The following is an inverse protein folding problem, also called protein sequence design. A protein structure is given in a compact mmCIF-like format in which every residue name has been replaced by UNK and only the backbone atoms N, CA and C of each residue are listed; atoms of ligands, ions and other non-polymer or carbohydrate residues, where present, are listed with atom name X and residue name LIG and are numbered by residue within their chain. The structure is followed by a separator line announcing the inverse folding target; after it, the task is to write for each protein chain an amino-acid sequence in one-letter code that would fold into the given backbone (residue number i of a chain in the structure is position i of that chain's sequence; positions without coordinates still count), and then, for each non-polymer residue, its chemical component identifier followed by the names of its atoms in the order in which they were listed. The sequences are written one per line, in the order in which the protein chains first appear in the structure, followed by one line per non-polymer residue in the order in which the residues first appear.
data_IF_928698417324
#
_entry.id   IF_928698417324
#
_cell.length_a   1.000
_cell.length_b   1.000
_cell.length_c   1.000
_cell.angle_alpha   90.00
_cell.angle_beta   90.00
_cell.angle_gamma   90.00
#
_symmetry.space_group_name_H-M   'P 1'
#
loop_
_entity.id
_entity.type
_entity.pdbx_description
1 polymer ?
#
# COMPACT_ATOMS: atom_id res chain seq x y z
N UNK A 1 7.87 56.05 28.30
CA UNK A 1 8.77 55.20 26.92
C UNK A 1 8.82 54.07 27.50
N UNK A 2 8.23 53.85 26.27
CA UNK A 2 8.31 52.23 26.40
C UNK A 2 8.59 51.63 24.39
N UNK A 3 10.15 51.40 24.69
CA UNK A 3 10.37 50.76 23.08
C UNK A 3 9.95 48.85 23.05
N UNK A 4 9.19 48.68 22.07
CA UNK A 4 8.65 47.69 21.72
C UNK A 4 9.86 46.99 20.56
N UNK A 5 10.76 45.91 21.13
CA UNK A 5 11.38 45.45 19.89
C UNK A 5 10.23 44.34 19.47
N UNK A 6 10.53 44.50 17.91
CA UNK A 6 10.42 43.54 16.96
C UNK A 6 11.00 42.81 16.40
N UNK A 7 11.39 41.85 16.86
CA UNK A 7 12.36 40.38 16.35
C UNK A 7 11.41 39.64 15.23
N UNK A 8 11.59 40.08 14.16
CA UNK A 8 11.65 38.77 13.02
C UNK A 8 12.10 37.67 13.05
N UNK A 9 10.86 36.55 13.01
CA UNK A 9 11.80 35.34 12.84
C UNK A 9 12.62 34.80 12.00
N UNK A 10 14.20 34.37 12.08
CA UNK A 10 14.99 34.03 11.17
C UNK A 10 14.37 32.65 10.05
N UNK A 11 14.10 33.12 8.54
CA UNK A 11 13.80 31.96 7.81
C UNK A 11 14.41 30.81 8.16
N UNK A 12 14.44 29.82 8.11
CA UNK A 12 15.75 28.47 7.74
C UNK A 12 16.13 28.45 6.64
N UNK A 13 17.09 28.73 5.65
CA UNK A 13 17.03 28.08 4.65
C UNK A 13 17.13 26.95 4.20
N UNK A 14 15.94 26.25 3.83
CA UNK A 14 16.15 24.47 3.45
C UNK A 14 17.17 24.61 2.38
N UNK A 15 17.89 24.10 2.42
CA UNK A 15 19.02 23.98 0.85
C UNK A 15 18.82 21.94 1.24
N UNK A 16 18.85 21.54 -0.03
CA UNK A 16 18.37 20.37 -0.32
C UNK A 16 19.69 19.89 0.05
N UNK A 17 19.46 18.13 0.45
CA UNK A 17 20.66 17.65 0.92
C UNK A 17 21.29 17.25 -0.56
N UNK A 18 22.61 17.51 0.04
CA UNK A 18 23.54 17.25 -1.43
C UNK A 18 23.88 15.48 -2.05
N UNK A 19 23.20 14.98 -1.81
CA UNK A 19 22.58 13.21 -2.45
C UNK A 19 21.86 13.56 -3.79
N UNK A 20 20.86 15.09 -3.56
CA UNK A 20 20.24 15.51 -4.43
C UNK A 20 20.85 16.10 -5.44
N UNK A 21 22.17 16.31 -6.04
CA UNK A 21 22.80 17.12 -6.73
C UNK A 21 23.09 16.36 -8.28
N UNK A 22 23.09 15.00 -7.85
CA UNK A 22 23.14 13.82 -8.72
C UNK A 22 21.94 13.40 -9.39
N UNK A 23 20.86 13.80 -8.52
CA UNK A 23 19.77 13.34 -8.96
C UNK A 23 19.45 14.30 -10.47
N UNK A 24 19.88 13.40 -11.89
CA UNK A 24 18.91 13.92 -12.62
C UNK A 24 17.10 13.46 -12.90
N UNK A 25 16.53 14.70 -12.36
CA UNK A 25 15.32 14.82 -12.29
C UNK A 25 15.06 14.32 -14.11
N UNK A 26 14.92 13.08 -14.39
CA UNK A 26 14.11 13.20 -15.95
C UNK A 26 13.06 14.20 -16.57
N UNK A 27 13.87 15.48 -16.87
CA UNK A 27 12.93 16.47 -17.19
C UNK A 27 12.72 15.55 -18.78
N UNK A 28 11.65 14.86 -18.95
CA UNK A 28 11.23 14.11 -20.24
C UNK A 28 10.92 12.59 -20.26
N UNK A 29 10.57 11.85 -19.29
CA UNK A 29 9.90 10.70 -19.30
C UNK A 29 8.77 10.76 -18.30
N UNK A 30 7.97 11.22 -17.90
CA UNK A 30 6.87 11.74 -17.65
C UNK A 30 5.96 13.02 -17.75
N UNK A 31 5.15 12.76 -18.79
CA UNK A 31 4.64 13.98 -18.65
C UNK A 31 3.47 14.04 -17.79
N UNK A 32 3.75 13.77 -16.40
CA UNK A 32 3.20 14.42 -15.08
C UNK A 32 2.75 15.30 -15.61
N UNK A 33 1.66 15.93 -16.35
CA UNK A 33 1.03 17.57 -16.49
C UNK A 33 -0.17 17.12 -15.55
N UNK A 34 -0.17 18.24 -14.82
CA UNK A 34 -1.06 18.08 -13.34
C UNK A 34 -2.65 18.12 -13.41
N UNK A 35 -2.80 18.54 -15.09
CA UNK A 35 -4.07 18.03 -16.18
C UNK A 35 -4.27 16.61 -15.38
N UNK A 36 -2.94 15.47 -16.21
CA UNK A 36 -3.93 14.35 -16.35
C UNK A 36 -4.19 13.84 -14.83
N UNK A 37 -3.21 14.11 -14.27
CA UNK A 37 -3.62 13.37 -12.51
C UNK A 37 -4.87 14.18 -12.30
N UNK A 38 -5.39 15.70 -12.19
CA UNK A 38 -6.75 16.06 -12.01
C UNK A 38 -7.70 15.37 -12.61
N UNK A 39 -7.29 15.21 -14.24
CA UNK A 39 -8.55 13.81 -15.09
C UNK A 39 -8.79 12.97 -14.76
N UNK A 40 -7.40 11.74 -13.99
CA UNK A 40 -7.82 11.13 -13.38
C UNK A 40 -8.58 10.81 -12.08
N UNK A 41 -8.68 11.93 -11.61
CA UNK A 41 -9.20 12.62 -10.21
C UNK A 41 -10.79 12.83 -10.59
N UNK A 42 -11.37 14.02 -11.52
CA UNK A 42 -12.19 14.29 -12.42
C UNK A 42 -12.93 13.93 -13.12
N UNK A 43 -12.41 12.41 -13.58
CA UNK A 43 -12.86 11.28 -14.39
C UNK A 43 -13.84 10.66 -13.86
N UNK A 44 -14.65 10.84 -12.60
CA UNK A 44 -15.75 10.46 -11.90
C UNK A 44 -16.67 9.14 -11.78
N UNK A 45 -16.03 8.21 -11.91
CA UNK A 45 -16.23 6.55 -11.20
C UNK A 45 -15.47 6.75 -9.73
N UNK A 46 -15.84 7.13 -9.08
CA UNK A 46 -14.84 6.82 -7.68
C UNK A 46 -15.34 5.12 -7.53
N UNK A 47 -14.44 4.63 -6.89
CA UNK A 47 -14.50 2.85 -6.98
C UNK A 47 -15.40 2.57 -5.70
N UNK A 48 -16.80 1.71 -6.04
CA UNK A 48 -17.74 1.39 -4.73
C UNK A 48 -17.17 0.96 -3.87
N UNK A 49 -17.81 1.32 -2.96
CA UNK A 49 -17.58 0.81 -1.09
C UNK A 49 -18.68 0.04 -0.54
N UNK A 50 -19.96 -0.10 -1.01
CA UNK A 50 -20.79 -0.84 -0.49
C UNK A 50 -20.97 -2.12 -1.39
N UNK A 51 -21.09 -3.54 -0.99
CA UNK A 51 -20.65 -4.64 -1.43
C UNK A 51 -22.50 -4.94 -1.92
N UNK A 52 -23.55 -4.13 -1.23
CA UNK A 52 -25.17 -4.76 -1.81
C UNK A 52 -24.95 -4.15 -3.19
N UNK A 53 -24.27 -2.90 -3.42
CA UNK A 53 -24.77 -2.69 -4.97
C UNK A 53 -23.64 -3.10 -6.26
N UNK A 54 -22.63 -3.45 -5.47
CA UNK A 54 -21.55 -3.90 -6.11
C UNK A 54 -21.31 -5.46 -6.45
N UNK A 55 -22.26 -6.46 -5.82
CA UNK A 55 -22.57 -7.80 -6.01
C UNK A 55 -23.50 -7.90 -7.38
N UNK A 56 -24.29 -7.14 -7.57
CA UNK A 56 -25.32 -6.66 -8.80
C UNK A 56 -24.67 -6.83 -9.95
N UNK A 57 -23.34 -5.70 -10.01
CA UNK A 57 -22.24 -5.54 -11.20
C UNK A 57 -21.68 -6.87 -11.57
N UNK A 58 -21.59 -7.04 -12.81
CA UNK A 58 -21.61 -9.02 -13.18
C UNK A 58 -19.56 -8.77 -13.20
N UNK A 59 -18.98 -7.51 -13.50
CA UNK A 59 -17.81 -7.00 -13.94
C UNK A 59 -17.09 -7.56 -12.08
N UNK A 60 -17.63 -6.79 -11.29
CA UNK A 60 -17.33 -7.20 -9.63
C UNK A 60 -17.49 -8.43 -9.03
N UNK A 61 -18.30 -8.97 -9.50
CA UNK A 61 -18.67 -10.18 -8.91
C UNK A 61 -17.89 -11.60 -9.70
N UNK A 62 -17.21 -11.34 -10.91
CA UNK A 62 -16.31 -11.73 -11.67
C UNK A 62 -14.82 -11.44 -10.69
N UNK A 63 -14.19 -10.48 -10.21
CA UNK A 63 -13.32 -9.71 -9.30
C UNK A 63 -13.42 -10.68 -8.17
N UNK A 64 -14.93 -10.74 -7.65
CA UNK A 64 -14.94 -10.90 -6.10
C UNK A 64 -14.46 -13.26 -6.53
N UNK A 65 -15.36 -13.63 -7.39
CA UNK A 65 -14.87 -14.90 -7.62
C UNK A 65 -13.92 -15.26 -7.97
N UNK A 66 -13.08 -14.69 -8.68
CA UNK A 66 -11.21 -14.55 -9.05
C UNK A 66 -10.75 -14.96 -7.56
N UNK A 67 -11.29 -13.49 -6.46
CA UNK A 67 -10.02 -13.56 -5.62
C UNK A 67 -10.56 -14.72 -4.03
N UNK A 68 -11.90 -15.24 -4.28
CA UNK A 68 -12.46 -16.08 -3.88
C UNK A 68 -11.63 -17.88 -4.40
N UNK A 69 -11.55 -18.04 -5.57
CA UNK A 69 -10.48 -19.21 -6.20
C UNK A 69 -9.45 -18.75 -5.94
N UNK A 70 -8.70 -17.85 -5.50
CA UNK A 70 -7.44 -17.38 -5.27
C UNK A 70 -7.19 -17.72 -3.87
N UNK A 71 -7.91 -17.53 -2.81
CA UNK A 71 -7.93 -17.43 -1.39
C UNK A 71 -7.65 -19.08 -1.06
N UNK A 72 -8.90 -19.94 -1.90
CA UNK A 72 -9.17 -21.19 -1.85
C UNK A 72 -7.73 -21.97 -2.28
N UNK A 73 -7.18 -21.62 -3.57
CA UNK A 73 -5.91 -22.56 -3.85
C UNK A 73 -4.64 -22.23 -3.48
N UNK A 74 -5.09 -21.08 -2.39
CA UNK A 74 -3.28 -21.36 -1.31
C UNK A 74 -3.94 -22.08 0.09
N UNK A 75 -4.34 -22.66 0.10
CA UNK A 75 -5.29 -23.49 1.23
C UNK A 75 -4.89 -22.37 2.57
N UNK A 76 -4.60 -21.31 2.65
CA UNK A 76 -4.24 -20.42 3.61
C UNK A 76 -5.65 -20.48 4.94
N UNK A 77 -6.26 -21.02 4.58
CA UNK A 77 -7.77 -20.90 5.66
C UNK A 77 -8.67 -22.28 5.61
N UNK A 78 -9.44 -22.45 7.10
CA UNK A 78 -10.14 -23.54 7.55
C UNK A 78 -11.75 -22.88 7.81
N UNK A 79 -12.44 -23.21 7.51
CA UNK A 79 -13.83 -23.03 7.85
C UNK A 79 -14.27 -23.62 9.24
N UNK A 80 -14.14 -22.88 10.22
CA UNK A 80 -14.13 -23.58 11.87
C UNK A 80 -15.26 -22.89 12.76
N UNK A 81 -16.11 -23.49 13.34
CA UNK A 81 -16.90 -22.76 14.78
C UNK A 81 -16.29 -22.00 15.58
N UNK A 82 -17.18 -20.72 15.89
CA UNK A 82 -16.18 -19.86 16.76
C UNK A 82 -15.84 -20.88 18.20
N UNK A 83 -14.92 -20.57 18.78
CA UNK A 83 -14.43 -21.51 19.65
C UNK A 83 -15.03 -20.48 20.87
N UNK A 84 -15.37 -21.06 21.86
CA UNK A 84 -15.97 -20.70 23.05
C UNK A 84 -15.02 -19.16 23.79
N UNK A 85 -15.93 -18.27 23.80
CA UNK A 85 -15.25 -16.98 24.62
C UNK A 85 -13.92 -15.76 23.33
N UNK A 86 -13.98 -16.38 21.93
CA UNK A 86 -13.50 -15.77 20.97
C UNK A 86 -13.96 -14.89 20.00
N UNK A 87 -14.33 -14.07 19.74
CA UNK A 87 -14.74 -12.77 18.99
C UNK A 87 -13.96 -12.58 17.89
N UNK A 88 -15.33 -12.92 16.96
CA UNK A 88 -15.40 -12.82 15.49
C UNK A 88 -14.54 -11.71 14.92
N UNK A 89 -13.61 -12.00 14.15
CA UNK A 89 -13.11 -10.88 13.42
C UNK A 89 -13.91 -10.28 12.24
N UNK A 90 -14.38 -9.43 11.54
CA UNK A 90 -15.16 -9.21 10.55
C UNK A 90 -14.55 -9.14 9.24
N UNK A 91 -14.70 -9.17 8.04
CA UNK A 91 -14.36 -9.08 7.42
C UNK A 91 -14.87 -8.24 6.28
N UNK A 92 -14.13 -7.42 5.11
CA UNK A 92 -15.13 -6.56 4.45
C UNK A 92 -14.04 -6.27 2.78
N UNK A 93 -15.18 -6.51 1.71
CA UNK A 93 -14.65 -6.30 0.72
C UNK A 93 -14.27 -4.84 0.07
N UNK A 94 -12.71 -4.71 -0.60
CA UNK A 94 -12.29 -3.79 -0.99
C UNK A 94 -11.77 -3.81 -2.64
N UNK A 95 -12.51 -2.64 -3.18
CA UNK A 95 -13.01 -2.99 -4.73
C UNK A 95 -11.72 -1.96 -5.26
N UNK A 96 -11.09 -2.20 -6.24
CA UNK A 96 -10.06 -0.70 -6.98
C UNK A 96 -10.26 -1.58 -8.84
N UNK A 97 -10.49 -0.32 -9.47
CA UNK A 97 -10.20 -0.13 -10.56
C UNK A 97 -8.85 -0.19 -11.18
N UNK A 98 -8.41 -0.84 -11.88
CA UNK A 98 -7.33 -0.57 -12.51
C UNK A 98 -6.78 -0.06 -13.72
N UNK A 99 -6.21 0.94 -13.76
CA UNK A 99 -6.02 1.73 -14.92
C UNK A 99 -4.94 1.58 -15.60
N UNK A 100 -4.71 1.65 -17.07
CA UNK A 100 -3.08 1.64 -17.83
C UNK A 100 -2.84 2.78 -17.85
N UNK A 101 -1.33 3.05 -18.46
CA UNK A 101 -1.12 4.57 -18.60
C UNK A 101 -2.15 5.34 -19.60
N UNK A 102 -2.44 5.02 -20.49
CA UNK A 102 -3.41 5.17 -21.30
C UNK A 102 -4.65 5.83 -21.15
N UNK A 103 -5.08 5.69 -19.59
CA UNK A 103 -6.17 5.86 -18.73
C UNK A 103 -7.18 4.53 -18.91
N UNK A 104 -7.37 3.88 -19.87
CA UNK A 104 -8.18 2.14 -20.04
C UNK A 104 -8.36 1.70 -18.50
N UNK A 105 -9.19 1.24 -18.62
CA UNK A 105 -10.00 0.19 -17.99
C UNK A 105 -9.11 -1.22 -17.84
N UNK A 106 -8.24 -1.39 -17.34
CA UNK A 106 -6.92 -2.32 -17.30
C UNK A 106 -7.80 -3.65 -16.65
N UNK A 107 -8.13 -3.65 -15.25
CA UNK A 107 -8.97 -5.05 -14.44
C UNK A 107 -9.68 -3.98 -13.71
N UNK A 108 -10.38 -4.49 -12.71
CA UNK A 108 -11.33 -4.86 -11.50
C UNK A 108 -10.86 -5.44 -10.99
N UNK A 109 -10.44 -5.11 -9.86
CA UNK A 109 -10.05 -5.77 -8.26
C UNK A 109 -10.50 -5.72 -7.20
N UNK A 110 -10.65 -6.74 -7.19
CA UNK A 110 -11.53 -7.07 -5.60
C UNK A 110 -10.43 -7.87 -4.73
N UNK A 111 -10.68 -7.26 -3.61
CA UNK A 111 -10.07 -7.93 -2.25
C UNK A 111 -10.79 -8.56 -0.80
N UNK A 112 -10.60 -9.16 -0.60
CA UNK A 112 -11.25 -9.75 0.61
C UNK A 112 -10.45 -9.75 2.22
N UNK A 113 -10.66 -8.90 2.86
CA UNK A 113 -9.87 -8.05 3.41
C UNK A 113 -10.17 -8.40 4.90
N UNK A 114 -9.63 -8.74 6.06
CA UNK A 114 -9.89 -9.06 7.42
C UNK A 114 -10.27 -7.13 8.04
N UNK A 115 -11.04 -6.60 8.93
CA UNK A 115 -11.01 -5.64 9.55
C UNK A 115 -9.85 -5.76 10.81
N UNK A 116 -9.07 -5.66 10.32
CA UNK A 116 -7.43 -5.67 11.53
C UNK A 116 -7.55 -4.77 12.60
N UNK A 117 -7.97 -3.54 12.77
CA UNK A 117 -8.41 -3.00 13.75
C UNK A 117 -9.51 -3.33 14.80
N UNK A 118 -9.69 -4.40 15.10
CA UNK A 118 -10.66 -4.90 15.60
C UNK A 118 -9.63 -6.22 16.22
N UNK A 119 -8.29 -6.32 16.00
CA UNK A 119 -7.42 -7.58 16.49
C UNK A 119 -7.01 -7.01 17.25
N UNK A 120 -7.11 -7.97 18.52
CA UNK A 120 -6.33 -7.75 19.54
C UNK A 120 -4.77 -8.70 19.76
N UNK A 121 -3.70 -7.96 19.81
CA UNK A 121 -2.37 -8.78 20.24
C UNK A 121 -2.25 -9.32 21.46
N UNK A 122 -1.61 -11.00 21.35
CA UNK A 122 -1.91 -11.67 22.12
C UNK A 122 -3.12 -12.52 22.46
N UNK A 123 -4.43 -12.12 21.56
CA UNK A 123 -5.32 -12.91 21.86
C UNK A 123 -5.84 -13.15 19.93
N UNK A 124 -5.67 -12.21 18.77
CA UNK A 124 -6.32 -12.66 17.60
C UNK A 124 -4.59 -12.94 16.85
N UNK A 125 -3.73 -12.22 17.66
CA UNK A 125 -2.47 -13.08 16.11
C UNK A 125 -1.19 -12.59 17.73
N UNK A 126 0.11 -13.62 17.71
CA UNK A 126 1.01 -13.44 18.70
C UNK A 126 2.17 -12.95 17.91
N UNK A 127 2.40 -12.61 16.25
CA UNK A 127 3.57 -11.62 15.68
C UNK A 127 2.60 -11.19 14.64
N UNK A 128 3.04 -9.84 14.32
CA UNK A 128 2.72 -9.49 12.64
C UNK A 128 3.88 -9.54 11.62
N UNK A 129 5.59 -10.14 11.99
CA UNK A 129 6.48 -10.18 10.63
C UNK A 129 6.27 -10.88 9.57
N UNK A 130 5.55 -10.07 8.70
CA UNK A 130 6.11 -10.77 7.42
C UNK A 130 7.21 -10.17 6.92
N UNK A 131 8.15 -11.46 6.83
CA UNK A 131 9.52 -11.31 6.55
C UNK A 131 9.80 -10.52 4.84
N UNK A 132 10.01 -9.97 5.75
CA UNK A 132 10.39 -8.29 4.34
C UNK A 132 12.28 -8.42 4.64
N UNK A 133 12.87 -8.71 3.06
CA UNK A 133 14.14 -8.96 3.39
C UNK A 133 14.43 -7.19 3.44
N UNK A 134 15.08 -6.76 4.30
CA UNK A 134 16.25 -5.13 4.36
C UNK A 134 16.81 -5.31 3.42
N UNK A 135 16.93 -4.18 2.56
CA UNK A 135 18.21 -4.36 1.85
C UNK A 135 19.37 -4.00 2.51
N UNK A 136 19.65 -3.11 3.55
CA UNK A 136 20.32 -2.87 4.45
C UNK A 136 20.95 -4.18 4.98
N UNK A 137 19.97 -4.92 5.66
CA UNK A 137 20.28 -6.57 5.78
C UNK A 137 21.34 -7.07 4.73
N UNK A 138 20.62 -7.30 4.04
CA UNK A 138 21.45 -7.95 2.47
C UNK A 138 22.86 -7.71 2.44
N UNK A 139 22.63 -5.55 2.33
CA UNK A 139 24.25 -5.36 1.45
C UNK A 139 24.80 -5.39 2.77
N UNK A 140 24.96 -5.53 3.87
CA UNK A 140 25.42 -5.96 5.13
C UNK A 140 26.03 -7.63 4.99
N UNK A 141 25.24 -8.64 4.96
CA UNK A 141 25.45 -9.85 4.49
C UNK A 141 26.85 -9.91 3.59
N UNK A 142 26.13 -8.86 2.96
CA UNK A 142 27.12 -8.76 1.03
C UNK A 142 28.62 -8.20 1.45
N UNK A 143 28.53 -7.19 2.29
CA UNK A 143 29.65 -6.73 2.97
C UNK A 143 30.73 -7.51 3.51
N UNK A 144 30.11 -8.46 4.36
CA UNK A 144 30.92 -9.37 5.27
C UNK A 144 31.69 -10.54 4.28
N UNK A 145 30.56 -10.89 3.43
CA UNK A 145 31.29 -12.23 2.93
C UNK A 145 32.23 -11.70 1.87
N UNK A 146 32.06 -10.39 1.18
CA UNK A 146 33.15 -9.81 0.86
C UNK A 146 34.73 -9.94 1.41
N UNK A 147 34.27 -9.03 2.56
CA UNK A 147 35.52 -8.91 3.76
C UNK A 147 36.06 -9.89 4.11
N UNK A 148 35.12 -11.13 4.67
CA UNK A 148 35.45 -12.72 4.61
C UNK A 148 36.27 -13.78 3.10
N UNK A 149 36.12 -12.76 2.43
CA UNK A 149 36.48 -13.91 0.88
C UNK A 149 35.91 -15.27 1.15
N UNK A 150 34.21 -14.95 1.50
CA UNK A 150 33.49 -16.01 1.11
C UNK A 150 32.58 -16.31 -0.31
N UNK A 151 32.38 -17.19 -0.59
CA UNK A 151 31.18 -17.41 -1.82
C UNK A 151 30.05 -17.32 -1.77
N UNK A 152 29.55 -15.98 -2.74
CA UNK A 152 28.29 -16.07 -2.27
C UNK A 152 27.56 -16.77 -3.47
N UNK A 153 26.30 -17.71 -3.37
CA UNK A 153 26.05 -18.32 -4.73
C UNK A 153 24.33 -17.91 -4.97
#
# INVERSE_FOLDING_TARGET
MTVEHTTSPVQRCRRPPGWMADYKTGEGLFEDSPEANLTMFASGESDPTNFATVVQIPKWRQAMDEEMKTINKNDTWELMELPEGAKKVGVKWVYKTKRKENGEVDKYKARLVVKGYAQEYGVDYTEVFAPVARMETIRLVVALVAQKGWTLY
#
